data_IF_996896280513
#
_entry.id   IF_996896280513
#
_cell.length_a   1.000
_cell.length_b   1.000
_cell.length_c   1.000
_cell.angle_alpha   90.00
_cell.angle_beta   90.00
_cell.angle_gamma   90.00
#
_symmetry.space_group_name_H-M   'P 1'
#
loop_
_entity.id
_entity.type
_entity.pdbx_description
1 polymer ?
#
# COMPACT_ATOMS: atom_id res chain seq x y z
N UNK A 1 1.82 9.82 -1.82
CA UNK A 1 2.53 8.26 -1.89
C UNK A 1 2.34 7.72 -2.49
N UNK A 2 3.54 7.01 -2.84
CA UNK A 2 3.85 5.71 -4.02
C UNK A 2 4.27 4.59 -3.96
N UNK A 3 3.62 3.87 -3.98
CA UNK A 3 3.84 2.27 -3.75
C UNK A 3 4.56 1.50 -4.92
N UNK A 4 5.50 1.14 -4.80
CA UNK A 4 6.23 0.13 -5.70
C UNK A 4 6.33 -1.22 -5.67
N UNK A 5 6.40 -1.85 -6.38
CA UNK A 5 6.54 -3.35 -6.84
C UNK A 5 7.52 -3.86 -7.26
N UNK A 6 8.10 -4.43 -6.42
CA UNK A 6 9.30 -5.07 -6.98
C UNK A 6 9.80 -6.61 -6.40
N UNK A 7 7.72 -7.02 -6.46
CA UNK A 7 7.83 -8.53 -6.37
C UNK A 7 7.54 -8.95 -8.24
N UNK A 8 7.62 -10.57 -7.69
CA UNK A 8 8.17 -11.32 -8.70
C UNK A 8 6.46 -11.02 -10.00
N UNK A 9 5.55 -10.86 -9.15
CA UNK A 9 3.90 -11.22 -9.36
C UNK A 9 3.29 -9.81 -9.26
N UNK A 10 2.44 -9.51 -10.21
CA UNK A 10 1.31 -7.76 -10.01
C UNK A 10 1.05 -8.14 -8.49
N UNK A 11 0.96 -6.88 -7.76
CA UNK A 11 -0.06 -6.87 -6.80
C UNK A 11 -1.42 -6.27 -6.64
N UNK A 12 -2.45 -6.12 -6.26
CA UNK A 12 -3.33 -4.86 -6.13
C UNK A 12 -3.32 -3.84 -5.01
N UNK A 13 -3.43 -2.58 -4.40
CA UNK A 13 -3.37 -1.61 -3.91
C UNK A 13 -4.81 -0.57 -3.91
N UNK A 14 -4.84 -0.77 -2.80
CA UNK A 14 -6.47 0.45 -2.37
C UNK A 14 -5.30 1.48 -1.26
N UNK A 15 -6.65 2.31 -1.80
CA UNK A 15 -5.81 3.62 -0.18
C UNK A 15 -7.27 4.39 -0.06
N UNK A 16 -7.76 4.61 1.52
CA UNK A 16 -8.40 5.12 1.50
C UNK A 16 -8.76 6.44 1.79
N UNK A 17 -9.86 6.57 0.69
CA UNK A 17 -10.22 8.30 0.63
C UNK A 17 -11.23 8.85 1.54
N UNK A 18 -10.81 9.82 2.47
CA UNK A 18 -11.42 10.40 3.56
C UNK A 18 -12.56 11.65 3.16
N UNK A 19 -12.39 12.21 2.06
CA UNK A 19 -12.70 13.36 1.81
C UNK A 19 -13.99 13.01 0.52
N UNK A 20 -13.37 11.59 0.26
CA UNK A 20 -14.49 11.20 -1.49
C UNK A 20 -14.10 11.74 -2.55
N UNK A 21 -12.58 12.69 -2.74
CA UNK A 21 -12.04 12.69 -3.81
C UNK A 21 -11.33 11.81 -4.71
N UNK A 22 -10.91 10.86 -3.67
CA UNK A 22 -10.46 9.90 -4.79
C UNK A 22 -10.89 8.49 -4.54
N UNK A 23 -10.68 7.15 -5.32
CA UNK A 23 -11.85 5.94 -5.44
C UNK A 23 -10.69 5.09 -4.28
N UNK A 24 -11.75 4.24 -3.61
CA UNK A 24 -10.90 3.35 -3.09
C UNK A 24 -10.99 1.98 -3.85
N UNK A 25 -10.98 2.02 -4.69
CA UNK A 25 -11.28 0.78 -6.04
C UNK A 25 -9.25 0.23 -5.87
N UNK A 26 -9.27 -0.95 -6.30
CA UNK A 26 -7.99 -1.66 -6.62
C UNK A 26 -7.42 -1.01 -7.76
N UNK A 27 -6.29 -1.10 -7.61
CA UNK A 27 -5.29 -0.66 -8.57
C UNK A 27 -4.16 -1.81 -8.82
N UNK A 28 -4.16 -2.14 -9.94
CA UNK A 28 -3.25 -3.46 -10.47
C UNK A 28 -2.04 -2.23 -10.57
N UNK A 29 -0.84 -2.94 -9.96
CA UNK A 29 0.41 -2.24 -10.17
C UNK A 29 1.53 -3.70 -10.66
N UNK A 30 1.85 -3.94 -11.75
CA UNK A 30 2.56 -4.76 -12.90
C UNK A 30 3.66 -5.40 -12.21
N UNK A 31 4.88 -6.15 -12.29
CA UNK A 31 6.10 -6.13 -11.71
C UNK A 31 6.96 -5.49 -12.47
N UNK A 32 7.75 -4.53 -11.47
CA UNK A 32 8.94 -3.09 -11.68
C UNK A 32 7.86 -1.82 -11.72
N UNK A 33 6.23 -2.20 -11.55
CA UNK A 33 5.66 -1.02 -11.89
C UNK A 33 5.70 -0.50 -10.18
N UNK A 34 4.74 1.21 -10.49
CA UNK A 34 4.72 1.97 -8.79
C UNK A 34 3.16 2.84 -9.77
N UNK A 35 2.56 2.73 -8.25
CA UNK A 35 0.92 3.84 -8.24
C UNK A 35 1.75 4.82 -7.52
N UNK A 36 0.83 6.33 -7.64
CA UNK A 36 0.81 7.04 -6.95
C UNK A 36 -0.46 7.88 -6.86
N UNK A 37 -0.41 8.49 -5.82
CA UNK A 37 -1.43 8.98 -5.22
C UNK A 37 -1.23 10.57 -4.21
N UNK A 38 -1.45 11.54 -5.35
CA UNK A 38 -1.35 13.07 -4.52
C UNK A 38 -2.22 13.17 -2.99
N UNK A 39 -1.26 12.98 -1.72
CA UNK A 39 -1.80 13.24 -0.71
C UNK A 39 -1.43 14.11 -0.04
N UNK A 40 -1.15 15.33 -0.34
CA UNK A 40 0.05 16.84 0.56
C UNK A 40 -1.25 17.23 1.38
N UNK A 41 -2.20 17.01 0.87
CA UNK A 41 -3.58 18.18 1.46
C UNK A 41 -4.18 17.05 2.60
N UNK A 42 -3.88 15.36 2.73
CA UNK A 42 -4.78 14.71 3.58
C UNK A 42 -4.28 15.02 5.17
N UNK A 43 -4.07 15.61 5.85
CA UNK A 43 -3.52 15.93 7.20
C UNK A 43 -4.02 14.84 8.64
N UNK A 44 -5.37 14.59 7.55
CA UNK A 44 -5.98 13.12 8.92
C UNK A 44 -4.92 11.78 8.52
N UNK A 45 -4.38 11.62 7.68
CA UNK A 45 -3.70 9.83 7.54
C UNK A 45 -4.58 9.50 6.41
N UNK A 46 -3.91 8.34 6.06
CA UNK A 46 -4.67 7.36 5.07
C UNK A 46 -3.68 5.73 5.45
N UNK A 47 -5.10 4.83 5.17
CA UNK A 47 -4.81 3.60 5.05
C UNK A 47 -4.57 3.14 3.38
N UNK A 48 -3.13 2.16 3.56
CA UNK A 48 -3.08 1.55 2.24
C UNK A 48 -3.45 0.21 2.51
N UNK A 49 -4.36 -0.73 1.76
CA UNK A 49 -4.36 -1.84 1.76
C UNK A 49 -3.16 -2.72 0.17
N UNK A 50 -3.02 -3.29 0.40
CA UNK A 50 -1.96 -4.11 -0.34
C UNK A 50 -2.10 -5.54 -0.04
N UNK A 51 -2.68 -6.33 -1.83
CA UNK A 51 -3.22 -7.92 -1.59
C UNK A 51 -1.89 -7.85 -2.87
N UNK A 52 -1.36 -9.25 -2.90
CA UNK A 52 -0.09 -10.00 -3.39
C UNK A 52 -0.83 -11.62 -3.01
N UNK A 53 0.66 -12.44 -3.87
CA UNK A 53 0.24 -13.33 -4.44
C UNK A 53 -1.19 -14.02 -5.26
N UNK A 54 -1.42 -12.76 -6.04
CA UNK A 54 -2.62 -12.87 -7.25
C UNK A 54 -3.12 -14.48 -7.26
N UNK A 55 -2.21 -15.15 -7.81
CA UNK A 55 -2.67 -16.28 -8.12
C UNK A 55 -2.15 -17.68 -7.27
N UNK A 56 -2.24 -17.17 -6.13
CA UNK A 56 -2.76 -18.56 -5.04
C UNK A 56 -4.27 -18.37 -5.18
N UNK A 57 -4.43 -19.80 -5.11
CA UNK A 57 -5.67 -20.56 -4.91
C UNK A 57 -6.42 -20.23 -4.17
N UNK A 58 -6.00 -20.00 -2.82
CA UNK A 58 -6.71 -19.25 -1.83
C UNK A 58 -6.90 -17.43 -1.78
N UNK A 59 -7.91 -17.03 -1.59
CA UNK A 59 -7.37 -15.38 -1.91
C UNK A 59 -6.32 -14.74 -0.95
N UNK A 60 -6.10 -13.78 -1.88
CA UNK A 60 -4.46 -13.32 -2.06
C UNK A 60 -4.63 -12.74 -0.67
N UNK A 61 -3.75 -12.90 0.75
CA UNK A 61 -4.07 -11.88 1.77
C UNK A 61 -3.62 -10.53 1.38
N UNK A 62 -4.46 -9.50 1.92
CA UNK A 62 -4.14 -7.61 2.56
C UNK A 62 -3.58 -7.86 3.55
N UNK A 63 -2.29 -6.66 3.37
CA UNK A 63 -2.17 -5.93 4.24
C UNK A 63 -2.41 -4.86 4.20
N UNK A 64 -2.47 -4.08 5.68
CA UNK A 64 -3.31 -2.81 5.45
C UNK A 64 -2.15 -2.43 6.59
N UNK A 65 -1.41 -1.13 5.84
CA UNK A 65 -0.85 0.01 6.40
C UNK A 65 -1.18 1.52 6.91
N UNK A 66 -1.15 2.35 7.69
CA UNK A 66 -1.66 2.97 8.49
C UNK A 66 -0.62 4.06 8.28
N UNK A 67 -1.20 5.49 7.88
CA UNK A 67 0.01 6.56 7.04
C UNK A 67 -0.43 7.66 8.65
N UNK A 68 0.05 8.16 8.94
CA UNK A 68 0.01 9.65 10.16
C UNK A 68 -0.50 10.57 8.63
N UNK A 69 -1.02 11.16 8.97
CA UNK A 69 -1.52 12.97 8.33
C UNK A 69 -0.63 14.03 9.11
N UNK A 70 1.05 14.21 8.17
CA UNK A 70 1.72 15.31 8.34
C UNK A 70 1.72 15.66 7.05
N UNK A 71 1.53 17.10 6.76
CA UNK A 71 1.27 18.01 5.38
C UNK A 71 2.66 17.94 5.40
N UNK A 72 2.75 18.23 3.78
CA UNK A 72 3.82 17.90 2.56
C UNK A 72 5.20 16.67 2.90
N UNK A 73 4.51 15.64 3.53
CA UNK A 73 5.61 14.42 4.04
C UNK A 73 4.94 13.44 2.57
N UNK A 74 6.07 13.41 2.04
CA UNK A 74 6.27 12.02 0.73
C UNK A 74 6.16 10.46 1.53
N UNK A 75 5.35 9.93 1.40
CA UNK A 75 5.46 8.49 1.66
C UNK A 75 5.81 7.89 0.37
N UNK A 76 6.92 7.07 0.61
CA UNK A 76 7.07 5.60 -0.58
C UNK A 76 7.12 4.38 0.03
N UNK A 77 6.65 3.22 -0.34
CA UNK A 77 6.45 2.28 -0.14
C UNK A 77 6.79 1.13 -0.97
N UNK A 78 7.85 0.28 -0.69
CA UNK A 78 8.64 -0.59 -1.49
C UNK A 78 8.06 -2.00 -1.28
N UNK A 79 7.62 -3.03 -1.86
CA UNK A 79 7.05 -4.35 -1.53
C UNK A 79 7.86 -4.53 -2.51
N UNK A 80 8.59 -5.88 -1.51
CA UNK A 80 10.19 -6.61 -1.93
C UNK A 80 9.32 -7.86 -1.12
N UNK A 81 10.94 -9.30 -1.66
CA UNK A 81 10.75 -10.32 -1.77
C UNK A 81 9.92 -11.42 -2.62
N UNK A 82 9.92 -12.39 -2.15
CA UNK A 82 8.69 -13.19 -2.85
C UNK A 82 7.88 -14.06 -1.75
N UNK A 83 6.66 -14.64 -2.42
CA UNK A 83 5.45 -14.87 -1.67
C UNK A 83 5.40 -14.53 -0.08
N UNK A 84 6.16 -13.86 0.66
CA UNK A 84 5.33 -13.27 1.87
C UNK A 84 6.60 -11.82 1.84
N UNK A 85 5.74 -11.02 1.45
CA UNK A 85 6.58 -9.78 1.03
C UNK A 85 6.83 -8.80 1.80
N UNK A 86 8.34 -8.39 2.05
CA UNK A 86 8.66 -7.50 3.08
C UNK A 86 8.69 -5.83 2.25
N UNK A 87 8.07 -5.09 3.19
CA UNK A 87 7.35 -3.90 3.10
C UNK A 87 8.92 -3.10 3.66
N UNK A 88 8.84 -1.87 3.13
CA UNK A 88 10.02 -0.95 3.60
C UNK A 88 8.92 0.15 3.44
N UNK A 89 8.78 1.74 4.19
CA UNK A 89 8.39 2.67 4.61
C UNK A 89 9.03 3.79 4.62
N UNK A 90 9.89 4.91 3.13
CA UNK A 90 10.36 5.70 3.81
C UNK A 90 9.66 7.15 3.65
N UNK A 91 9.97 8.14 4.17
CA UNK A 91 9.16 9.28 3.92
C UNK A 91 10.27 10.47 4.16
N UNK A 92 10.01 11.62 3.75
CA UNK A 92 11.17 12.30 3.61
C UNK A 92 11.33 13.09 5.37
N UNK A 93 9.85 12.13 6.08
CA UNK A 93 10.24 12.81 7.80
C UNK A 93 11.15 11.66 8.77
N UNK A 94 11.34 10.77 8.27
CA UNK A 94 11.94 9.60 8.42
C UNK A 94 10.67 7.76 8.61
N UNK A 95 11.72 7.33 9.29
CA UNK A 95 10.97 5.29 9.15
C UNK A 95 9.48 5.46 9.63
N UNK A 96 8.78 4.96 9.60
CA UNK A 96 7.38 4.18 10.82
C UNK A 96 7.56 3.15 10.48
N UNK A 97 7.17 2.95 11.89
CA UNK A 97 5.84 1.75 12.45
C UNK A 97 5.54 0.68 11.65
N UNK A 98 5.54 -1.03 11.50
CA UNK A 98 4.86 -1.75 10.60
C UNK A 98 3.75 -1.73 11.51
N UNK A 99 2.77 -2.15 11.57
CA UNK A 99 1.56 -2.39 11.94
C UNK A 99 0.68 -3.41 11.24
N UNK A 100 1.56 -4.34 10.94
CA UNK A 100 0.74 -5.11 10.09
C UNK A 100 0.43 -6.45 10.72
N UNK A 101 -1.33 -6.31 10.79
CA UNK A 101 -1.94 -7.19 10.89
C UNK A 101 -2.77 -8.05 9.76
N UNK A 102 -2.17 -9.43 9.26
CA UNK A 102 -2.44 -10.30 8.23
C UNK A 102 -4.45 -10.13 8.56
N UNK A 103 -4.97 -10.18 7.88
CA UNK A 103 -6.25 -10.87 7.90
C UNK A 103 -6.72 -11.56 6.74
N UNK A 104 -7.26 -12.46 6.57
CA UNK A 104 -7.97 -13.16 5.54
C UNK A 104 -8.98 -12.40 4.66
N UNK A 105 -9.45 -12.10 3.28
CA UNK A 105 -9.85 -11.60 2.66
C UNK A 105 -11.11 -12.79 2.51
N UNK A 106 -12.34 -12.35 3.13
CA UNK A 106 -13.56 -12.85 3.25
C UNK A 106 -13.74 -12.89 1.65
N UNK A 107 -14.43 -13.69 0.87
CA UNK A 107 -15.50 -13.78 -0.18
C UNK A 107 -16.71 -13.21 0.05
#
# INVERSE_FOLDING_TARGET
MTVNNQLDSPIKVSISAWDGSQSPAWYSIDTGGSESWDRDRDFRGYIVAVQYNLWAVEPGFARYYVFGGESGTNYVMNITGSDSPNVTLNSDHGTYLDLSQSSPVDN
#
